data_IF_408841840989
#
_entry.id   IF_408841840989
#
_cell.length_a   1.000
_cell.length_b   1.000
_cell.length_c   1.000
_cell.angle_alpha   90.00
_cell.angle_beta   90.00
_cell.angle_gamma   90.00
#
_symmetry.space_group_name_H-M   'P 1'
#
loop_
_entity.id
_entity.type
_entity.pdbx_description
1 polymer ?
#
# COMPACT_ATOMS: atom_id res chain seq x y z
N UNK A 1 23.87 -13.90 16.80
CA UNK A 1 22.71 -14.35 16.15
C UNK A 1 22.42 -13.05 15.04
N UNK A 2 22.27 -12.95 13.92
CA UNK A 2 22.14 -12.22 12.91
C UNK A 2 20.73 -11.60 13.20
N UNK A 3 21.15 -10.36 13.38
CA UNK A 3 19.48 -9.76 13.17
C UNK A 3 19.70 -10.29 11.58
N UNK A 4 18.93 -10.49 11.19
CA UNK A 4 17.77 -11.16 9.97
C UNK A 4 17.28 -9.16 10.15
N UNK A 5 17.63 -8.39 9.64
CA UNK A 5 16.79 -7.28 8.84
C UNK A 5 15.47 -7.62 8.77
N UNK A 6 14.30 -7.69 9.07
CA UNK A 6 12.86 -8.12 9.42
C UNK A 6 12.50 -7.21 7.48
N UNK A 7 12.76 -8.87 6.54
CA UNK A 7 11.95 -8.24 5.64
C UNK A 7 10.47 -7.98 5.13
N UNK A 8 10.66 -6.53 4.92
CA UNK A 8 9.26 -5.39 4.82
C UNK A 8 8.41 -6.20 4.43
N UNK A 9 7.03 -6.45 5.47
CA UNK A 9 5.77 -7.71 4.70
C UNK A 9 4.93 -7.15 5.28
N UNK A 10 3.77 -7.20 4.83
CA UNK A 10 2.34 -6.56 5.68
C UNK A 10 1.56 -7.90 5.33
N UNK A 11 0.61 -8.12 6.89
CA UNK A 11 -0.14 -9.05 6.41
C UNK A 11 -1.24 -8.49 5.71
N UNK A 12 -2.11 -9.46 5.31
CA UNK A 12 -3.28 -8.63 4.39
C UNK A 12 -4.71 -8.26 5.45
N UNK A 13 -4.54 -8.42 6.34
CA UNK A 13 -5.14 -7.66 8.05
C UNK A 13 -4.84 -6.29 8.44
N UNK A 14 -3.27 -6.44 8.26
CA UNK A 14 -2.81 -4.61 8.04
C UNK A 14 -3.21 -4.22 7.26
N UNK A 15 -3.01 -4.56 5.63
CA UNK A 15 -3.16 -4.10 4.51
C UNK A 15 -5.35 -3.33 5.03
N UNK A 16 -5.80 -4.26 5.06
CA UNK A 16 -7.55 -3.97 4.98
C UNK A 16 -7.63 -3.16 6.08
N UNK A 17 -6.97 -2.93 7.12
CA UNK A 17 -7.07 -2.27 8.14
C UNK A 17 -7.09 -1.07 8.12
N UNK A 18 -6.15 -0.30 6.83
CA UNK A 18 -6.14 1.00 6.35
C UNK A 18 -6.58 0.96 5.44
N UNK A 19 -7.12 0.37 4.80
CA UNK A 19 -8.24 0.26 3.12
C UNK A 19 -9.21 1.38 3.54
N UNK A 20 -9.58 2.64 2.52
CA UNK A 20 -10.68 3.16 2.60
C UNK A 20 -12.11 2.06 2.60
N UNK A 21 -13.28 2.46 3.27
CA UNK A 21 -14.31 1.77 2.33
C UNK A 21 -14.51 1.95 1.34
N UNK A 22 -15.17 0.61 0.94
CA UNK A 22 -15.18 0.41 -0.39
C UNK A 22 -14.02 0.29 -1.26
N UNK A 23 -12.76 -0.29 -0.88
CA UNK A 23 -11.72 -0.67 -1.20
C UNK A 23 -11.47 -1.64 -0.97
N UNK A 24 -10.17 -2.92 -1.55
CA UNK A 24 -9.97 -4.07 -1.00
C UNK A 24 -8.61 -4.04 -2.26
N UNK A 25 -7.78 -5.65 -1.79
CA UNK A 25 -6.84 -6.21 -2.13
C UNK A 25 -7.52 -7.00 -3.63
N UNK A 26 -7.32 -6.98 -4.55
CA UNK A 26 -7.22 -7.39 -5.97
C UNK A 26 -6.46 -9.01 -5.49
N UNK A 27 -7.73 -9.66 -6.14
CA UNK A 27 -7.75 -10.94 -6.06
C UNK A 27 -6.40 -11.89 -6.78
N UNK A 28 -5.78 -12.54 -5.13
CA UNK A 28 -4.49 -13.69 -5.95
C UNK A 28 -3.76 -12.12 -5.76
N UNK A 29 -3.24 -11.02 -5.44
CA UNK A 29 -2.79 -10.12 -5.16
C UNK A 29 -2.29 -10.37 -3.92
N UNK A 30 -0.85 -10.45 -3.96
CA UNK A 30 0.09 -11.27 -2.68
C UNK A 30 1.37 -9.66 -2.76
N UNK A 31 1.63 -9.15 -1.41
CA UNK A 31 2.60 -8.67 -1.27
C UNK A 31 3.93 -9.03 -1.95
N UNK A 32 4.75 -8.33 -2.72
CA UNK A 32 6.07 -9.15 -2.92
C UNK A 32 7.04 -8.06 -2.79
N UNK A 33 8.40 -8.41 -2.20
CA UNK A 33 9.29 -7.65 -1.96
C UNK A 33 10.72 -7.99 -2.92
N UNK A 34 10.62 -6.69 -3.95
CA UNK A 34 11.66 -6.28 -4.61
C UNK A 34 13.21 -7.05 -4.17
N UNK A 35 13.53 -8.20 -4.06
CA UNK A 35 14.93 -8.45 -3.15
C UNK A 35 16.35 -7.13 -3.65
N UNK A 36 16.34 -6.49 -4.76
CA UNK A 36 17.31 -5.69 -4.95
C UNK A 36 17.10 -3.75 -4.55
N UNK A 37 15.71 -3.33 -4.47
CA UNK A 37 15.22 -2.02 -3.64
C UNK A 37 15.26 -2.57 -2.64
N UNK A 38 14.31 -3.47 -1.75
CA UNK A 38 13.78 -3.62 -0.44
C UNK A 38 12.59 -2.99 -0.60
N UNK A 39 12.02 -2.87 -1.31
CA UNK A 39 10.62 -1.95 -1.93
C UNK A 39 9.51 -3.26 -1.63
N UNK A 40 8.76 -2.99 -0.77
CA UNK A 40 7.51 -4.05 -0.95
C UNK A 40 5.60 -3.12 -1.53
N UNK A 41 5.57 -4.22 -2.74
CA UNK A 41 4.17 -3.46 -3.07
C UNK A 41 3.28 -4.44 -3.06
N UNK A 42 1.65 -4.08 -3.39
CA UNK A 42 0.43 -4.90 -3.52
C UNK A 42 -0.45 -4.14 -4.66
N UNK A 43 -1.12 -4.79 -5.32
CA UNK A 43 -1.93 -4.23 -5.68
C UNK A 43 -3.63 -3.81 -5.19
N UNK A 44 -4.22 -3.32 -5.13
CA UNK A 44 -5.30 -3.09 -4.40
C UNK A 44 -6.68 -2.10 -5.29
N UNK A 45 -8.00 -2.53 -5.04
CA UNK A 45 -9.06 -1.34 -5.96
C UNK A 45 -9.55 -0.46 -5.22
N UNK A 46 -9.98 0.33 -5.85
CA UNK A 46 -10.46 1.53 -5.04
C UNK A 46 -12.25 1.24 -5.46
N UNK A 47 -13.36 1.84 -4.68
CA UNK A 47 -14.59 1.98 -4.91
C UNK A 47 -15.22 1.95 -6.13
N UNK A 48 -14.39 2.57 -7.12
CA UNK A 48 -14.84 2.47 -8.55
C UNK A 48 -14.03 1.42 -9.30
N UNK A 49 -13.63 0.44 -9.00
CA UNK A 49 -13.07 -0.45 -10.00
C UNK A 49 -11.39 0.00 -10.44
N UNK A 50 -10.94 1.06 -10.13
CA UNK A 50 -9.53 1.13 -10.47
C UNK A 50 -8.61 0.67 -9.27
N UNK A 51 -7.56 0.00 -9.97
CA UNK A 51 -6.63 -0.69 -9.46
C UNK A 51 -5.14 0.28 -9.02
N UNK A 52 -4.82 -0.21 -8.35
CA UNK A 52 -4.15 1.13 -7.82
C UNK A 52 -2.50 0.25 -7.67
N UNK A 53 -1.32 0.56 -7.24
CA UNK A 53 0.13 -0.29 -6.55
C UNK A 53 0.32 0.62 -5.69
N UNK A 54 0.38 -0.27 -4.52
CA UNK A 54 0.85 0.52 -3.24
C UNK A 54 2.34 -0.03 -3.14
N UNK A 55 2.70 0.84 -3.06
CA UNK A 55 4.76 1.06 -2.96
C UNK A 55 5.19 1.38 -1.35
N UNK A 56 6.01 0.43 -0.77
CA UNK A 56 6.46 1.30 0.55
C UNK A 56 7.73 1.17 0.69
N UNK A 57 8.62 1.92 0.19
CA UNK A 57 10.38 2.35 0.06
C UNK A 57 10.69 1.82 1.72
N UNK A 58 11.49 1.10 2.20
CA UNK A 58 12.42 0.46 3.36
C UNK A 58 12.93 1.76 4.64
N UNK A 59 12.95 2.84 3.38
CA UNK A 59 13.31 4.01 4.19
C UNK A 59 12.36 4.63 4.73
N UNK A 60 10.96 4.58 4.06
CA UNK A 60 10.07 5.23 5.11
C UNK A 60 9.31 3.91 6.27
N UNK A 61 9.82 2.46 6.09
CA UNK A 61 9.06 2.29 7.01
C UNK A 61 10.44 2.76 8.25
N UNK A 62 11.34 2.99 8.33
CA UNK A 62 12.52 3.04 9.66
C UNK A 62 11.79 3.65 10.46
N UNK A 63 10.54 4.47 10.09
CA UNK A 63 9.76 5.32 11.37
C UNK A 63 8.74 4.51 12.07
N UNK A 64 8.47 3.31 10.98
CA UNK A 64 7.53 2.74 11.74
C UNK A 64 7.02 1.99 10.24
N UNK A 65 6.55 0.69 10.45
CA UNK A 65 5.93 -0.46 9.12
C UNK A 65 4.78 -0.11 8.90
N UNK A 66 3.87 -0.20 9.91
CA UNK A 66 2.45 0.04 9.44
C UNK A 66 2.15 1.80 9.32
N UNK A 67 3.12 2.55 9.40
CA UNK A 67 3.08 4.29 9.50
C UNK A 67 3.19 4.36 7.81
N UNK A 68 3.88 3.39 7.47
CA UNK A 68 4.60 3.78 6.41
C UNK A 68 3.64 3.70 5.14
N UNK A 69 3.08 2.15 5.91
CA UNK A 69 1.83 1.37 4.59
C UNK A 69 0.49 2.56 4.97
N UNK A 70 0.13 3.04 6.03
CA UNK A 70 -0.82 3.72 6.34
C UNK A 70 -0.35 5.17 5.44
N UNK A 71 0.79 5.97 5.74
CA UNK A 71 0.78 6.58 4.79
C UNK A 71 0.83 6.83 3.09
N UNK A 72 0.96 6.11 2.48
CA UNK A 72 1.43 5.62 0.63
C UNK A 72 -0.07 5.23 0.60
N UNK A 73 -1.42 4.63 1.20
CA UNK A 73 -2.74 4.44 1.00
C UNK A 73 -3.31 5.99 1.35
N UNK A 74 -3.22 6.86 1.91
CA UNK A 74 -3.49 8.15 2.16
C UNK A 74 -3.31 8.76 1.07
N UNK A 75 -1.89 8.64 0.51
CA UNK A 75 -1.70 9.47 -0.57
C UNK A 75 -1.80 8.88 -1.99
N UNK A 76 -2.38 7.61 -1.99
CA UNK A 76 -3.14 7.01 -3.26
C UNK A 76 -4.68 7.38 -3.00
N UNK A 77 -5.07 7.51 -1.67
CA UNK A 77 -6.72 8.26 -1.34
C UNK A 77 -6.48 9.80 -2.16
N UNK A 78 -5.93 10.33 -1.33
CA UNK A 78 -6.04 11.31 -2.14
C UNK A 78 -5.67 11.63 -3.42
N UNK A 79 -4.99 11.15 -4.18
CA UNK A 79 -4.64 11.35 -5.66
C UNK A 79 -6.06 10.64 -6.14
N UNK A 80 -6.74 9.75 -5.71
CA UNK A 80 -8.02 8.99 -6.55
C UNK A 80 -9.45 10.30 -6.03
N UNK A 81 -9.45 11.04 -4.98
CA UNK A 81 -10.38 12.06 -4.77
C UNK A 81 -9.79 13.29 -5.48
N UNK A 82 -8.75 13.68 -5.66
CA UNK A 82 -8.33 14.76 -7.04
C UNK A 82 -8.55 14.40 -8.54
N UNK A 83 -8.98 12.96 -8.90
CA UNK A 83 -9.27 12.69 -10.23
C UNK A 83 -10.75 13.14 -10.14
N UNK A 84 -11.37 11.97 -9.20
CA UNK A 84 -12.52 12.05 -9.19
C UNK A 84 -13.38 13.97 -9.36
N UNK A 85 -12.35 14.33 -8.61
CA UNK A 85 -13.28 15.89 -8.17
C UNK A 85 -12.58 16.47 -9.99
N UNK A 86 -12.02 16.39 -11.15
CA UNK A 86 -11.78 16.71 -12.25
C UNK A 86 -12.69 16.63 -13.20
N UNK A 87 -13.27 15.01 -13.18
CA UNK A 87 -13.98 14.87 -14.06
C UNK A 87 -15.56 14.85 -13.75
N UNK A 88 -15.98 15.25 -12.72
CA UNK A 88 -17.44 15.75 -12.35
C UNK A 88 -17.73 17.57 -12.53
N UNK A 89 -16.05 17.83 -12.84
CA UNK A 89 -16.64 19.33 -13.19
C UNK A 89 -16.36 20.47 -14.38
#
# INVERSE_FOLDING_TARGET
MSAIAEALSYTETEIRSFLPSGWGIVRGAAGRLDPRSGRWSIEVYDSADNVWSIHVEPDAARGGRLEALRAVIDRIQRKGLGRKSVLLG
#
